data_IF_462162427693
#
_entry.id   IF_462162427693
#
_cell.length_a   1.000
_cell.length_b   1.000
_cell.length_c   1.000
_cell.angle_alpha   90.00
_cell.angle_beta   90.00
_cell.angle_gamma   90.00
#
_symmetry.space_group_name_H-M   'P 1'
#
loop_
_entity.id
_entity.type
_entity.pdbx_description
1 polymer ?
#
# COMPACT_ATOMS: atom_id res chain seq x y z
N UNK A 1 15.56 15.00 24.83
CA UNK A 1 14.60 15.66 25.00
C UNK A 1 13.35 15.71 26.12
N UNK A 2 13.08 16.12 27.05
CA UNK A 2 11.90 16.11 28.28
C UNK A 2 10.96 16.18 28.01
N UNK A 3 9.77 15.74 28.42
CA UNK A 3 8.36 15.96 28.25
C UNK A 3 7.66 16.55 29.55
N UNK A 4 8.26 16.00 30.77
CA UNK A 4 8.32 16.72 31.82
C UNK A 4 8.57 17.89 32.27
N UNK A 5 7.64 18.45 33.70
CA UNK A 5 7.89 19.87 33.93
C UNK A 5 9.10 20.08 34.53
N UNK A 6 10.05 20.67 35.08
CA UNK A 6 10.72 21.66 35.85
C UNK A 6 11.01 21.52 37.05
N UNK A 7 9.74 20.97 37.68
CA UNK A 7 9.58 20.72 39.14
C UNK A 7 9.48 19.13 39.01
N UNK A 8 9.31 18.23 38.28
CA UNK A 8 9.24 16.80 38.33
C UNK A 8 10.49 15.83 39.04
N UNK A 9 9.75 14.76 39.88
CA UNK A 9 10.62 14.50 41.29
C UNK A 9 11.35 13.31 40.14
N UNK A 10 12.59 12.86 41.09
CA UNK A 10 13.53 12.05 40.63
C UNK A 10 13.40 10.86 40.02
N UNK A 11 11.89 10.39 40.85
CA UNK A 11 10.99 9.21 40.67
C UNK A 11 10.44 9.20 39.09
N UNK A 12 9.73 10.22 38.62
CA UNK A 12 8.69 10.76 37.39
C UNK A 12 9.99 11.06 36.75
N UNK A 13 11.25 11.57 36.44
CA UNK A 13 11.79 11.56 35.51
C UNK A 13 12.67 10.19 34.78
N UNK A 14 13.04 9.02 35.86
CA UNK A 14 13.34 7.82 35.64
C UNK A 14 12.20 7.02 34.85
N UNK A 15 11.25 7.15 35.43
CA UNK A 15 9.83 6.32 34.78
C UNK A 15 9.75 7.16 33.44
N UNK A 16 9.46 8.40 33.51
CA UNK A 16 9.56 9.06 32.16
C UNK A 16 10.38 8.69 31.24
N UNK A 17 11.84 8.36 31.13
CA UNK A 17 12.49 7.82 30.69
C UNK A 17 12.34 6.51 30.30
N UNK A 18 12.39 5.63 30.99
CA UNK A 18 12.38 4.42 30.32
C UNK A 18 10.83 4.24 29.78
N UNK A 19 10.12 5.01 30.11
CA UNK A 19 8.55 5.27 29.05
C UNK A 19 8.96 4.90 27.77
N UNK A 20 9.96 6.36 27.60
CA UNK A 20 10.51 6.48 26.29
C UNK A 20 10.83 5.80 25.36
N UNK A 21 11.99 5.07 26.04
CA UNK A 21 12.90 4.22 25.78
C UNK A 21 11.88 2.74 24.72
N UNK A 22 11.59 2.59 25.84
CA UNK A 22 10.29 1.74 25.34
C UNK A 22 9.18 1.44 24.76
N UNK A 23 8.94 2.93 24.30
CA UNK A 23 8.10 3.42 23.08
C UNK A 23 8.75 3.78 22.41
N UNK A 24 9.99 4.27 22.06
CA UNK A 24 10.45 4.04 21.15
C UNK A 24 11.12 3.03 20.02
N UNK A 25 11.49 2.42 20.51
CA UNK A 25 11.91 1.12 19.92
C UNK A 25 10.39 -0.31 19.96
N UNK A 26 9.45 0.43 20.03
CA UNK A 26 7.78 -0.32 19.51
C UNK A 26 7.95 -0.01 17.90
N UNK A 27 8.17 -1.10 17.10
CA UNK A 27 8.20 -1.12 16.01
C UNK A 27 6.86 -0.89 14.78
N UNK A 28 6.77 0.65 14.72
CA UNK A 28 5.12 1.10 13.98
C UNK A 28 5.76 1.22 12.30
N UNK A 29 5.07 0.05 11.81
CA UNK A 29 5.27 -0.41 10.30
C UNK A 29 4.08 0.16 9.17
N UNK A 30 3.34 1.27 9.80
CA UNK A 30 2.45 1.85 9.27
C UNK A 30 2.86 2.09 7.88
N UNK A 31 4.07 2.93 7.88
CA UNK A 31 4.48 3.28 6.40
C UNK A 31 4.51 1.97 5.26
N UNK A 32 5.18 1.10 6.06
CA UNK A 32 5.55 -0.67 5.41
C UNK A 32 3.92 -0.68 4.46
N UNK A 33 3.30 -1.13 5.19
CA UNK A 33 1.98 -1.56 5.03
C UNK A 33 1.55 -0.63 3.68
N UNK A 34 1.50 0.48 3.77
CA UNK A 34 1.66 1.27 2.40
C UNK A 34 2.32 1.06 1.36
N UNK A 35 3.25 0.42 1.19
CA UNK A 35 4.93 0.16 0.02
C UNK A 35 4.30 -0.99 -0.50
N UNK A 36 3.96 -0.84 -1.40
CA UNK A 36 4.00 -2.09 -2.51
C UNK A 36 5.22 -2.97 -2.54
N UNK A 37 6.39 -2.66 -1.99
CA UNK A 37 7.62 -3.26 -2.04
C UNK A 37 7.69 -3.92 -0.45
N UNK A 38 7.71 -3.27 0.24
CA UNK A 38 7.84 -3.25 2.18
C UNK A 38 6.62 -4.46 2.75
N UNK A 39 5.73 -3.76 1.89
CA UNK A 39 4.31 -4.49 2.47
C UNK A 39 4.29 -5.60 3.22
N UNK A 40 3.88 -6.34 4.18
CA UNK A 40 4.12 -7.45 4.52
C UNK A 40 3.26 -8.46 3.67
N UNK A 41 3.36 -10.02 3.09
CA UNK A 41 2.65 -10.44 2.26
C UNK A 41 1.35 -10.70 2.28
N UNK A 42 1.05 -10.78 3.51
CA UNK A 42 -0.89 -11.42 4.30
C UNK A 42 -1.45 -10.02 3.95
N UNK A 43 -0.71 -8.92 3.67
CA UNK A 43 -1.29 -7.16 3.81
C UNK A 43 -1.72 -7.07 2.65
N UNK A 44 -0.71 -7.76 1.33
CA UNK A 44 -0.82 -7.16 -0.14
C UNK A 44 -2.47 -7.35 -0.58
N UNK A 45 -3.38 -8.01 -0.21
CA UNK A 45 -4.81 -7.99 -0.64
C UNK A 45 -5.31 -7.05 0.00
N UNK A 46 -5.11 -6.62 0.78
CA UNK A 46 -6.03 -5.32 1.95
C UNK A 46 -5.25 -4.46 1.24
N UNK A 47 -4.09 -4.31 0.77
CA UNK A 47 -3.46 -3.31 0.48
C UNK A 47 -4.03 -2.82 -1.45
N UNK A 48 -4.22 -4.14 -1.67
CA UNK A 48 -4.60 -4.09 -2.89
C UNK A 48 -6.19 -3.32 -3.40
N UNK A 49 -6.83 -3.69 -2.53
CA UNK A 49 -8.28 -3.94 -2.21
C UNK A 49 -8.38 -2.31 -1.73
N UNK A 50 -7.19 -1.40 -0.97
CA UNK A 50 -7.90 -0.16 -0.44
C UNK A 50 -7.39 0.97 -2.26
N UNK A 51 -6.77 0.26 -2.94
CA UNK A 51 -6.24 0.70 -4.29
C UNK A 51 -7.26 0.39 -4.98
N UNK A 52 -8.02 -0.13 -4.86
CA UNK A 52 -9.56 -0.71 -5.97
C UNK A 52 -8.96 -1.19 -7.31
N UNK A 53 -8.49 -2.53 -6.80
CA UNK A 53 -7.87 -3.65 -7.67
C UNK A 53 -9.03 -4.64 -7.35
N UNK A 54 -9.95 -4.57 -8.01
CA UNK A 54 -11.33 -5.11 -8.21
C UNK A 54 -10.94 -7.21 -8.46
N UNK A 55 -9.73 -7.00 -9.32
CA UNK A 55 -9.48 -8.35 -9.56
C UNK A 55 -8.10 -8.40 -9.06
N UNK A 56 -8.17 -9.95 -8.41
CA UNK A 56 -6.94 -10.44 -7.55
C UNK A 56 -6.87 -11.76 -7.67
N UNK A 57 -5.95 -12.20 -7.97
CA UNK A 57 -5.17 -13.66 -7.74
C UNK A 57 -4.81 -13.90 -6.53
N UNK A 58 -5.13 -14.80 -5.62
CA UNK A 58 -4.29 -14.64 -4.50
C UNK A 58 -3.13 -16.22 -4.29
N UNK A 59 -3.43 -16.72 -5.63
CA UNK A 59 -2.33 -17.73 -6.04
C UNK A 59 -1.32 -17.48 -6.70
N UNK A 60 -1.49 -16.46 -7.28
CA UNK A 60 -0.43 -15.83 -8.23
C UNK A 60 1.12 -15.64 -7.49
N UNK A 61 1.86 -14.79 -8.60
CA UNK A 61 3.39 -15.09 -8.13
C UNK A 61 3.54 -13.55 -7.20
N UNK A 62 3.90 -13.46 -6.05
CA UNK A 62 4.31 -12.11 -5.36
C UNK A 62 4.61 -10.95 -5.86
N UNK A 63 5.86 -11.21 -6.62
CA UNK A 63 5.94 -10.01 -7.08
C UNK A 63 4.97 -9.54 -8.19
N UNK A 64 4.12 -10.15 -8.86
CA UNK A 64 3.42 -9.91 -9.82
C UNK A 64 2.20 -9.34 -9.64
N UNK A 65 1.82 -9.46 -7.95
CA UNK A 65 0.68 -8.89 -7.16
C UNK A 65 1.35 -7.56 -6.55
N UNK A 66 2.54 -7.71 -6.05
CA UNK A 66 3.66 -6.18 -5.83
C UNK A 66 3.55 -5.29 -7.22
N UNK A 67 3.91 -5.56 -8.13
CA UNK A 67 3.47 -4.45 -9.38
C UNK A 67 2.63 -4.25 -9.94
N UNK A 68 1.22 -5.51 -9.86
CA UNK A 68 0.01 -4.95 -9.74
C UNK A 68 -0.38 -3.66 -9.04
N UNK A 69 0.02 -3.26 -7.68
CA UNK A 69 -0.24 -2.69 -6.82
C UNK A 69 0.84 -1.43 -7.26
N UNK A 70 1.72 -1.33 -7.22
CA UNK A 70 2.34 -0.56 -7.84
C UNK A 70 1.77 0.17 -9.18
N UNK A 71 1.65 -0.09 -9.95
CA UNK A 71 0.52 0.70 -11.08
C UNK A 71 -0.81 0.41 -10.96
N UNK A 72 -1.27 0.55 -9.66
CA UNK A 72 -2.29 1.14 -9.46
C UNK A 72 -3.09 2.05 -9.64
N UNK A 73 -2.76 3.02 -8.99
CA UNK A 73 -2.84 4.34 -9.06
C UNK A 73 -2.89 5.15 -10.33
N UNK A 74 -1.81 4.77 -11.10
CA UNK A 74 -1.73 5.14 -12.24
C UNK A 74 -2.80 4.71 -13.44
N UNK A 75 -3.17 3.53 -13.30
CA UNK A 75 -4.21 2.77 -14.11
C UNK A 75 -5.39 3.39 -13.72
N UNK A 76 -5.97 3.80 -12.00
CA UNK A 76 -7.14 4.11 -11.73
C UNK A 76 -7.57 5.63 -12.32
N UNK A 77 -6.44 6.12 -12.70
CA UNK A 77 -6.28 7.72 -13.15
C UNK A 77 -6.56 7.80 -14.48
N UNK A 78 -6.58 7.15 -15.42
CA UNK A 78 -6.85 6.53 -16.68
C UNK A 78 -8.25 5.97 -17.37
N UNK A 79 -8.63 5.24 -16.04
CA UNK A 79 -9.50 4.09 -16.06
C UNK A 79 -10.86 4.92 -16.87
N UNK A 80 -11.06 4.34 -17.48
CA UNK A 80 -12.63 5.08 -18.82
C UNK A 80 -12.32 5.38 -20.22
N UNK A 81 -10.74 5.55 -20.25
CA UNK A 81 -9.93 6.12 -21.12
C UNK A 81 -9.72 4.48 -22.37
N UNK A 82 -9.96 5.13 -23.86
CA UNK A 82 -9.47 3.95 -24.95
C UNK A 82 -7.88 3.16 -24.34
N UNK A 83 -6.96 3.76 -23.61
CA UNK A 83 -5.56 3.44 -23.93
C UNK A 83 -5.65 2.42 -22.38
N UNK A 84 -6.71 2.45 -21.15
CA UNK A 84 -6.82 2.07 -20.13
C UNK A 84 -7.75 0.48 -20.55
N UNK A 85 -8.32 0.60 -21.49
CA UNK A 85 -9.16 -0.48 -22.08
C UNK A 85 -8.33 -1.10 -23.02
N UNK A 86 -7.39 -0.61 -23.40
CA UNK A 86 -6.66 -1.47 -24.28
C UNK A 86 -5.34 -2.37 -23.82
N UNK A 87 -5.14 -1.57 -22.37
CA UNK A 87 -3.93 -2.24 -21.43
C UNK A 87 -4.65 -3.38 -21.07
N UNK A 88 -5.75 -3.35 -20.68
CA UNK A 88 -6.47 -3.88 -19.73
C UNK A 88 -6.85 -5.35 -20.84
N UNK A 89 -7.29 -5.20 -22.07
CA UNK A 89 -6.99 -6.56 -23.15
C UNK A 89 -5.90 -7.03 -23.09
N UNK A 90 -4.82 -6.63 -23.18
CA UNK A 90 -3.74 -7.17 -23.93
C UNK A 90 -3.42 -7.92 -22.58
N UNK A 91 -3.96 -8.30 -21.38
CA UNK A 91 -3.70 -8.80 -20.41
C UNK A 91 -4.15 -10.63 -20.84
N UNK A 92 -5.10 -10.00 -21.14
CA UNK A 92 -6.14 -11.64 -21.50
C UNK A 92 -5.85 -12.25 -23.20
N UNK A 93 -5.75 -11.00 -24.12
CA UNK A 93 -5.27 -11.69 -25.53
C UNK A 93 -5.30 -10.05 -26.40
N UNK A 94 -3.98 -10.00 -26.73
CA UNK A 94 -3.73 -8.35 -27.52
C UNK A 94 -4.42 -8.22 -29.31
N UNK A 95 -4.85 -9.85 -29.50
CA UNK A 95 -5.71 -9.83 -30.70
C UNK A 95 -7.36 -9.29 -30.52
N UNK A 96 -7.76 -8.81 -29.29
CA UNK A 96 -9.48 -8.34 -29.53
C UNK A 96 -9.19 -7.21 -29.65
N UNK A 97 -9.65 -6.88 -30.86
CA UNK A 97 -10.04 -5.15 -31.11
C UNK A 97 -11.14 -4.39 -30.63
N UNK A 98 -10.45 -3.36 -30.37
CA UNK A 98 -11.29 -1.75 -29.14
C UNK A 98 -12.35 -1.19 -30.77
N UNK A 99 -13.46 -1.28 -31.19
CA UNK A 99 -14.41 -0.83 -31.47
C UNK A 99 -15.66 0.43 -31.62
N UNK A 100 -15.57 1.53 -32.21
CA UNK A 100 -16.44 2.73 -31.29
C UNK A 100 -18.26 2.07 -31.73
N UNK A 101 -19.18 2.19 -31.21
CA UNK A 101 -20.66 1.76 -31.42
C UNK A 101 -21.28 2.15 -32.75
N UNK A 102 -20.35 3.64 -33.11
CA UNK A 102 -21.11 4.04 -34.54
C UNK A 102 -20.64 3.79 -35.63
N UNK A 103 -19.07 2.69 -35.48
CA UNK A 103 -18.33 2.33 -36.55
C UNK A 103 -19.33 1.06 -37.23
#
# INVERSE_FOLDING_TARGET
MNLLPPNSSQFERAFGALVVDTLADLPVPVGDVWSPVNCPAPLLPWLGWGLSIDIWDSTGPRPQRRTAIASAIDDQRRKGTRAAMRRALDRIDPLIDLTEWFN
#
